data_IF_755951652969
#
_entry.id   IF_755951652969
#
_cell.length_a   1.000
_cell.length_b   1.000
_cell.length_c   1.000
_cell.angle_alpha   90.00
_cell.angle_beta   90.00
_cell.angle_gamma   90.00
#
_symmetry.space_group_name_H-M   'P 1'
#
loop_
_entity.id
_entity.type
_entity.pdbx_description
1 polymer ?
#
# COMPACT_ATOMS: atom_id res chain seq x y z
N UNK A 1 -23.39 14.87 -4.95
CA UNK A 1 -21.64 15.19 -4.64
C UNK A 1 -21.24 14.92 -3.26
N UNK A 2 -20.38 13.57 -3.31
CA UNK A 2 -19.70 12.79 -2.71
C UNK A 2 -19.27 13.43 -1.36
N UNK A 3 -19.57 13.80 0.08
CA UNK A 3 -18.66 14.18 0.50
C UNK A 3 -17.75 13.49 1.03
N UNK A 4 -16.64 12.06 0.78
CA UNK A 4 -15.59 11.25 0.92
C UNK A 4 -14.26 12.28 0.29
N UNK A 5 -14.02 13.23 0.83
CA UNK A 5 -12.66 14.16 0.71
C UNK A 5 -11.95 13.99 1.68
N UNK A 6 -11.52 12.84 1.63
CA UNK A 6 -10.49 12.26 2.54
C UNK A 6 -9.35 12.30 1.82
N UNK A 7 -8.95 13.63 2.43
CA UNK A 7 -7.85 14.61 2.33
C UNK A 7 -6.96 13.84 2.63
N UNK A 8 -6.31 13.10 1.36
CA UNK A 8 -4.96 11.89 1.62
C UNK A 8 -4.16 11.73 0.56
N UNK A 9 -3.05 11.17 0.22
CA UNK A 9 -2.33 10.62 -0.85
C UNK A 9 -2.40 9.28 -0.61
N UNK A 10 -2.97 8.78 -1.44
CA UNK A 10 -3.13 7.01 -1.36
C UNK A 10 -2.30 6.87 -2.73
N UNK A 11 -1.79 5.05 -2.31
CA UNK A 11 -0.93 4.69 -3.72
C UNK A 11 -1.78 4.29 -4.42
N UNK A 12 -2.28 4.45 -5.77
CA UNK A 12 -3.37 3.78 -6.74
C UNK A 12 -2.91 2.43 -7.37
N UNK A 13 -1.26 2.86 -8.27
CA UNK A 13 -0.63 2.22 -9.19
C UNK A 13 0.86 2.41 -8.61
N UNK A 14 1.63 1.02 -9.15
CA UNK A 14 3.14 1.73 -8.73
C UNK A 14 3.43 1.46 -10.22
N UNK A 15 4.41 2.18 -10.83
CA UNK A 15 4.84 2.04 -12.14
C UNK A 15 6.12 0.84 -12.40
N UNK A 16 5.45 0.17 -13.31
CA UNK A 16 6.43 -1.04 -13.33
C UNK A 16 7.34 -0.75 -13.97
N UNK A 17 8.71 -1.59 -13.39
CA UNK A 17 9.77 -1.03 -13.21
C UNK A 17 10.68 -0.36 -12.60
N UNK A 18 9.88 0.33 -11.46
CA UNK A 18 10.46 1.20 -10.83
C UNK A 18 11.23 1.12 -9.24
N UNK A 19 12.10 1.74 -8.78
CA UNK A 19 12.25 1.26 -7.74
C UNK A 19 11.11 1.30 -6.50
N UNK A 20 9.86 1.33 -6.61
CA UNK A 20 8.52 1.82 -5.77
C UNK A 20 8.03 0.04 -6.00
N UNK A 21 7.92 -0.18 -7.53
CA UNK A 21 7.62 -1.72 -7.47
C UNK A 21 8.57 -3.11 -6.94
N UNK A 22 10.14 -1.98 -7.29
CA UNK A 22 11.05 -3.21 -6.86
C UNK A 22 11.38 -3.43 -5.42
N UNK A 23 10.81 -2.33 -4.55
CA UNK A 23 10.95 -2.62 -3.04
C UNK A 23 9.93 -3.48 -2.37
N UNK A 24 8.83 -3.69 -3.27
CA UNK A 24 7.57 -4.94 -2.99
C UNK A 24 6.79 -4.77 -1.25
N UNK A 25 8.16 -3.63 -0.75
CA UNK A 25 6.76 -2.91 0.18
C UNK A 25 5.73 -2.21 0.32
N UNK A 26 6.10 -1.61 -1.15
CA UNK A 26 5.08 -0.52 -1.58
C UNK A 26 3.61 -1.57 -2.10
N UNK A 27 2.33 -0.79 -1.75
CA UNK A 27 1.45 -1.39 -2.19
C UNK A 27 0.10 -0.69 -2.93
N UNK A 28 -0.66 -1.05 -3.76
CA UNK A 28 -1.57 0.10 -3.94
C UNK A 28 -2.85 -0.22 -2.93
N UNK A 29 -3.39 1.10 -2.49
CA UNK A 29 -4.14 1.30 -1.08
C UNK A 29 -3.01 1.52 0.07
N UNK A 30 -1.85 1.77 0.21
CA UNK A 30 -1.00 2.33 1.12
C UNK A 30 -1.31 3.98 0.98
N UNK A 31 -0.87 4.64 2.32
CA UNK A 31 -1.25 5.88 2.18
C UNK A 31 -0.01 6.73 2.51
N UNK A 32 0.31 7.65 1.73
CA UNK A 32 1.70 8.42 1.92
C UNK A 32 1.36 9.75 3.07
N UNK A 33 2.73 9.29 4.33
CA UNK A 33 2.56 10.43 4.87
C UNK A 33 3.45 11.34 4.81
N UNK A 34 4.63 11.47 3.78
CA UNK A 34 6.00 11.65 3.74
C UNK A 34 6.64 11.35 2.75
N UNK A 35 7.41 12.78 2.15
CA UNK A 35 8.39 12.46 1.02
C UNK A 35 9.64 13.07 1.56
N UNK A 36 10.80 12.73 0.82
CA UNK A 36 11.80 13.02 1.26
C UNK A 36 12.10 13.39 2.30
N UNK A 37 11.32 13.35 3.59
CA UNK A 37 11.35 13.63 4.94
C UNK A 37 10.61 15.00 5.27
N UNK A 38 9.62 15.23 4.19
CA UNK A 38 8.38 16.04 4.08
C UNK A 38 7.16 15.55 4.44
N UNK A 39 6.27 16.14 5.38
CA UNK A 39 5.28 15.47 6.10
C UNK A 39 4.07 15.91 5.00
N UNK A 40 3.43 15.42 4.06
CA UNK A 40 2.11 15.24 2.77
C UNK A 40 1.42 15.18 3.27
N UNK A 41 0.93 14.95 4.63
CA UNK A 41 -0.31 14.95 5.60
C UNK A 41 -0.95 16.01 5.93
N UNK A 42 -2.34 16.61 5.23
CA UNK A 42 -2.90 17.65 5.14
C UNK A 42 -1.94 18.72 4.00
N UNK A 43 -1.39 18.10 3.41
CA UNK A 43 -1.06 19.07 1.86
C UNK A 43 -2.14 18.68 0.50
N UNK A 44 -1.80 20.25 -0.02
CA UNK A 44 -2.80 19.41 -1.08
C UNK A 44 -1.83 18.55 -2.04
N UNK A 45 -2.80 17.67 -3.27
CA UNK A 45 -2.19 17.10 -4.03
C UNK A 45 -1.38 17.60 -5.27
N UNK A 46 -1.35 18.62 -5.26
CA UNK A 46 -0.59 19.03 -5.96
C UNK A 46 1.06 19.48 -5.70
N UNK A 47 1.14 20.01 -4.36
CA UNK A 47 2.11 20.23 -3.68
C UNK A 47 2.65 19.18 -3.20
N UNK A 48 2.34 17.88 -3.02
CA UNK A 48 2.87 16.46 -3.12
C UNK A 48 3.25 16.01 -4.50
N UNK A 49 2.89 16.74 -5.39
CA UNK A 49 2.86 15.91 -6.88
C UNK A 49 4.73 16.96 -7.05
N UNK A 50 4.47 18.32 -6.61
CA UNK A 50 5.90 18.67 -7.10
C UNK A 50 7.02 17.92 -6.33
N UNK A 51 6.97 17.53 -4.80
CA UNK A 51 7.64 16.67 -3.89
C UNK A 51 8.29 15.77 -5.00
N UNK A 52 7.30 14.68 -5.34
CA UNK A 52 7.53 13.70 -5.68
C UNK A 52 8.30 13.79 -7.56
N UNK A 53 8.11 14.96 -8.23
CA UNK A 53 8.75 15.28 -8.93
C UNK A 53 10.21 15.97 -9.03
N UNK A 54 10.30 16.73 -7.71
CA UNK A 54 11.37 17.37 -7.25
C UNK A 54 12.34 16.58 -7.04
N UNK A 55 12.12 15.09 -6.71
CA UNK A 55 12.85 13.63 -6.09
C UNK A 55 13.18 13.20 -7.51
N UNK A 56 14.50 14.08 -7.59
CA UNK A 56 15.38 13.34 -8.95
C UNK A 56 15.67 11.97 -9.01
N UNK A 57 16.54 11.50 -8.72
CA UNK A 57 16.96 10.11 -9.14
C UNK A 57 17.15 9.32 -7.68
N UNK A 58 16.53 9.68 -6.88
CA UNK A 58 16.32 9.24 -5.14
C UNK A 58 15.11 9.69 -4.63
N UNK A 59 14.04 9.00 -4.42
CA UNK A 59 12.81 9.07 -3.54
C UNK A 59 12.76 8.60 -2.77
N UNK A 60 12.57 9.25 -1.10
CA UNK A 60 12.46 8.29 0.36
C UNK A 60 10.82 8.93 0.46
N UNK A 61 9.83 7.67 0.80
CA UNK A 61 8.86 7.87 1.08
C UNK A 61 7.82 6.80 2.42
N UNK A 62 7.37 7.93 3.06
CA UNK A 62 7.27 7.38 4.59
C UNK A 62 5.26 6.72 4.09
N UNK A 63 5.03 5.67 4.28
CA UNK A 63 4.25 5.25 4.08
C UNK A 63 3.50 4.30 5.20
N UNK A 64 2.12 4.66 5.43
CA UNK A 64 1.21 3.77 6.48
C UNK A 64 0.54 3.06 5.54
N UNK A 65 1.06 1.65 5.93
CA UNK A 65 0.65 0.24 5.39
C UNK A 65 -0.82 0.03 5.86
N UNK A 66 -1.60 -0.33 5.11
CA UNK A 66 -3.44 -0.65 5.08
C UNK A 66 -3.25 -2.32 5.53
N UNK A 67 -3.21 -2.98 6.79
CA UNK A 67 -2.75 -4.37 7.00
C UNK A 67 -4.00 -5.39 6.23
N UNK A 68 -4.14 -5.18 4.84
CA UNK A 68 -4.77 -5.87 4.22
C UNK A 68 -3.83 -7.05 3.96
N UNK A 69 -2.93 -6.90 3.77
CA UNK A 69 -1.84 -8.00 3.58
C UNK A 69 -1.57 -9.15 4.65
N UNK A 70 -1.07 -8.69 6.06
CA UNK A 70 -0.72 -9.50 7.14
C UNK A 70 -2.35 -10.41 7.47
N UNK A 71 -3.91 -10.36 6.90
CA UNK A 71 -4.75 -10.94 7.24
C UNK A 71 -4.91 -11.37 6.76
N UNK A 72 -4.36 -11.81 5.21
CA UNK A 72 -4.15 -12.92 4.08
C UNK A 72 -2.83 -14.19 4.27
N UNK A 73 -2.03 -14.02 5.17
CA UNK A 73 -1.03 -14.87 5.10
C UNK A 73 -1.63 -15.18 6.58
N UNK A 74 -2.16 -14.81 7.68
CA UNK A 74 -2.55 -15.81 8.62
C UNK A 74 -3.75 -16.80 8.11
N UNK A 75 -4.56 -16.32 7.67
CA UNK A 75 -5.65 -17.34 7.33
C UNK A 75 -5.05 -18.45 6.52
N UNK A 76 -4.20 -18.30 5.55
CA UNK A 76 -3.41 -19.39 4.73
C UNK A 76 -2.49 -20.49 5.13
N UNK A 77 -1.51 -20.57 6.65
CA UNK A 77 -0.75 -21.21 6.96
C UNK A 77 -1.47 -22.28 8.05
N UNK A 78 -2.56 -23.29 7.54
CA UNK A 78 -2.58 -24.75 7.71
C UNK A 78 -2.56 -25.25 8.72
N UNK A 79 -3.66 -25.74 8.99
CA UNK A 79 -4.53 -27.38 9.53
C UNK A 79 -5.71 -27.30 9.89
N UNK A 80 -6.65 -27.94 8.64
CA UNK A 80 -7.60 -28.39 9.05
C UNK A 80 -7.50 -29.20 7.65
N UNK A 81 -6.58 -30.13 7.73
CA UNK A 81 -6.25 -31.50 6.95
C UNK A 81 -7.98 -31.78 6.89
N UNK A 82 -8.72 -31.55 6.38
CA UNK A 82 -10.37 -32.28 5.91
C UNK A 82 -9.64 -34.35 5.85
N UNK A 83 -10.75 -34.75 6.90
CA UNK A 83 -10.59 -36.11 6.65
C UNK A 83 -11.63 -36.41 5.76
N UNK A 84 -11.96 -35.70 4.69
CA UNK A 84 -13.19 -36.25 4.54
C UNK A 84 -13.01 -38.15 3.99
N UNK A 85 -14.37 -37.97 4.17
CA UNK A 85 -14.94 -39.65 3.31
C UNK A 85 -13.98 -40.92 3.76
N UNK A 86 -14.85 -41.64 5.08
CA UNK A 86 -14.85 -43.04 4.89
C UNK A 86 -16.40 -43.07 5.48
N UNK A 87 -17.49 -43.21 4.67
CA UNK A 87 -17.44 -43.85 3.92
C UNK A 87 -18.19 -45.57 3.78
N UNK A 88 -19.37 -45.76 4.22
CA UNK A 88 -20.65 -47.10 4.25
C UNK A 88 -20.22 -48.00 5.43
N UNK A 89 -20.92 -47.99 6.06
CA UNK A 89 -22.33 -49.47 5.73
C UNK A 89 -23.20 -49.11 7.30
#
# INVERSE_FOLDING_TARGET
KTLLNRSGIYIKSLVPDSPAAGCQRLRPGDRILAVNGTTVVGLDYQRARELLRSSGNKLCLLVAKSDSEMAMKVLTSSSYSDWSRDGKR
#
